data_IF_687272894001
#
_entry.id   IF_687272894001
#
_cell.length_a   1.000
_cell.length_b   1.000
_cell.length_c   1.000
_cell.angle_alpha   90.00
_cell.angle_beta   90.00
_cell.angle_gamma   90.00
#
_symmetry.space_group_name_H-M   'P 1'
#
loop_
_entity.id
_entity.type
_entity.pdbx_description
1 polymer ?
#
# COMPACT_ATOMS: atom_id res chain seq x y z
N UNK A 1 -63.41 20.84 -46.09
CA UNK A 1 -62.50 21.99 -45.86
C UNK A 1 -61.03 21.96 -46.82
N UNK A 2 -60.99 23.06 -47.51
CA UNK A 2 -60.46 23.44 -48.60
C UNK A 2 -58.91 23.88 -48.11
N UNK A 3 -57.84 23.45 -49.20
CA UNK A 3 -56.87 24.15 -49.51
C UNK A 3 -55.94 25.42 -48.64
N UNK A 4 -55.11 25.61 -48.51
CA UNK A 4 -53.34 26.05 -49.48
C UNK A 4 -52.55 26.27 -49.06
N UNK A 5 -51.58 26.16 -49.80
CA UNK A 5 -50.31 26.77 -50.25
C UNK A 5 -49.82 28.33 -49.69
N UNK A 6 -48.56 27.84 -49.32
CA UNK A 6 -47.24 28.85 -49.89
C UNK A 6 -46.62 28.99 -48.43
N UNK A 7 -45.36 29.55 -49.01
CA UNK A 7 -44.28 30.12 -50.24
C UNK A 7 -42.53 29.84 -49.80
N UNK A 8 -41.94 29.32 -51.13
CA UNK A 8 -40.27 29.11 -51.13
C UNK A 8 -39.96 30.47 -51.43
N UNK A 9 -39.17 31.07 -50.43
CA UNK A 9 -38.23 32.05 -50.99
C UNK A 9 -36.82 31.46 -50.52
N UNK A 10 -35.55 32.30 -51.25
CA UNK A 10 -34.52 31.89 -51.37
C UNK A 10 -33.82 33.04 -51.24
N UNK A 11 -32.32 32.86 -50.62
CA UNK A 11 -31.03 33.19 -50.89
C UNK A 11 -30.64 34.14 -49.39
N UNK A 12 -29.43 34.65 -49.53
CA UNK A 12 -28.10 34.63 -50.40
C UNK A 12 -26.98 33.74 -48.82
N UNK A 13 -26.22 32.76 -49.72
CA UNK A 13 -24.76 32.61 -49.50
C UNK A 13 -24.24 33.97 -49.05
N UNK A 14 -23.64 34.04 -47.65
CA UNK A 14 -22.42 34.79 -47.22
C UNK A 14 -21.88 34.34 -46.84
N UNK A 15 -20.35 34.18 -47.69
CA UNK A 15 -18.98 33.38 -47.21
C UNK A 15 -18.41 34.94 -45.97
N UNK A 16 -18.11 34.64 -45.42
CA UNK A 16 -17.37 35.24 -44.44
C UNK A 16 -16.12 34.56 -43.75
N UNK A 17 -15.28 34.34 -44.54
CA UNK A 17 -13.72 33.86 -44.05
C UNK A 17 -13.71 34.68 -42.55
N UNK A 18 -13.32 33.64 -41.17
CA UNK A 18 -12.79 33.94 -40.12
C UNK A 18 -11.22 33.92 -40.44
N UNK A 19 -9.98 34.37 -40.53
CA UNK A 19 -8.96 34.54 -40.55
C UNK A 19 -8.71 34.49 -38.81
N UNK A 20 -8.46 33.14 -37.75
CA UNK A 20 -7.81 33.18 -36.73
C UNK A 20 -8.07 32.08 -35.81
N UNK A 21 -7.61 31.35 -35.54
CA UNK A 21 -7.14 30.63 -34.45
C UNK A 21 -8.53 29.36 -33.79
N UNK A 22 -8.49 28.19 -34.73
CA UNK A 22 -8.36 26.96 -34.91
C UNK A 22 -7.24 26.34 -33.91
N UNK A 23 -7.15 26.91 -32.60
CA UNK A 23 -6.16 25.70 -31.36
C UNK A 23 -6.29 24.83 -31.38
N UNK A 24 -5.04 23.72 -32.45
CA UNK A 24 -5.28 22.61 -32.40
C UNK A 24 -5.13 22.42 -31.20
N UNK A 25 -5.80 21.59 -30.33
CA UNK A 25 -5.17 20.64 -29.08
C UNK A 25 -4.70 19.98 -29.66
N UNK A 26 -3.52 20.29 -28.91
CA UNK A 26 -2.49 19.52 -29.25
C UNK A 26 -2.66 18.22 -28.24
N UNK A 27 -2.73 16.76 -28.35
CA UNK A 27 -3.18 15.43 -27.36
C UNK A 27 -2.33 15.83 -26.14
N UNK A 28 -2.56 16.18 -25.33
CA UNK A 28 -1.48 15.89 -24.20
C UNK A 28 -1.09 14.80 -24.11
N UNK A 29 0.31 15.02 -24.00
CA UNK A 29 0.81 13.58 -24.22
C UNK A 29 1.53 13.12 -22.39
N UNK A 30 0.51 13.47 -21.86
CA UNK A 30 0.40 13.51 -20.13
C UNK A 30 -0.20 11.63 -20.13
N UNK A 31 0.57 11.14 -20.86
CA UNK A 31 0.44 9.24 -20.18
C UNK A 31 1.04 9.30 -18.97
N UNK A 32 0.09 9.21 -18.04
CA UNK A 32 0.37 8.96 -16.51
C UNK A 32 1.40 7.81 -16.60
N UNK A 33 2.89 8.53 -15.49
CA UNK A 33 3.69 7.68 -15.26
C UNK A 33 3.30 5.93 -14.46
N UNK A 34 3.45 4.51 -15.25
CA UNK A 34 2.47 3.25 -14.73
C UNK A 34 3.00 3.39 -13.20
N UNK A 35 2.60 2.43 -12.75
CA UNK A 35 2.80 2.10 -11.44
C UNK A 35 3.45 0.78 -11.74
N UNK A 36 4.21 0.45 -10.75
CA UNK A 36 4.92 -0.95 -10.98
C UNK A 36 4.96 -1.62 -8.91
N UNK A 37 5.16 -3.13 -9.58
CA UNK A 37 5.32 -3.98 -8.11
C UNK A 37 7.18 -4.02 -7.84
N UNK A 38 7.80 -4.38 -6.77
CA UNK A 38 8.35 -5.16 -6.40
C UNK A 38 8.50 -6.50 -5.83
N UNK A 39 9.52 -7.16 -5.09
CA UNK A 39 8.89 -8.15 -4.26
C UNK A 39 8.31 -8.02 -3.31
N UNK A 40 7.85 -9.41 -3.07
CA UNK A 40 6.14 -9.47 -2.11
C UNK A 40 6.20 -11.21 -1.34
N UNK A 41 5.98 -11.21 -0.30
CA UNK A 41 5.60 -12.39 0.38
C UNK A 41 4.10 -12.30 1.30
N UNK A 42 3.15 -13.06 0.82
CA UNK A 42 2.40 -12.75 1.25
C UNK A 42 1.37 -14.37 1.89
N UNK A 43 0.41 -14.92 2.47
CA UNK A 43 -0.08 -15.59 3.35
C UNK A 43 -1.36 -15.29 3.05
N UNK A 44 -2.54 -16.18 2.60
CA UNK A 44 -3.63 -16.46 2.77
C UNK A 44 -4.82 -16.39 1.46
N UNK A 45 -5.95 -16.32 1.61
CA UNK A 45 -6.74 -16.76 2.68
C UNK A 45 -6.57 -17.59 3.69
N UNK A 46 -6.27 -17.08 4.94
CA UNK A 46 -6.80 -17.95 5.74
C UNK A 46 -8.53 -18.77 5.62
N UNK A 47 -8.87 -19.59 6.87
CA UNK A 47 -10.24 -20.17 6.46
C UNK A 47 -10.35 -20.13 7.83
N UNK A 48 -9.99 -19.03 8.87
CA UNK A 48 -10.22 -18.54 9.84
C UNK A 48 -9.82 -17.11 9.92
N UNK A 49 -9.78 -15.91 11.03
CA UNK A 49 -9.65 -14.86 11.18
C UNK A 49 -7.63 -14.33 11.68
N UNK A 50 -7.54 -13.42 11.03
CA UNK A 50 -6.65 -13.02 11.54
C UNK A 50 -6.69 -12.01 12.72
N UNK A 51 -6.51 -12.41 14.30
CA UNK A 51 -6.75 -11.18 15.27
C UNK A 51 -5.68 -10.54 15.76
N UNK A 52 -4.48 -11.18 15.35
CA UNK A 52 -3.02 -10.41 15.37
C UNK A 52 -2.33 -10.47 14.67
N UNK A 53 -1.33 -9.61 14.48
CA UNK A 53 0.03 -10.08 13.28
C UNK A 53 0.80 -8.75 14.01
N UNK A 54 2.55 -9.33 14.67
CA UNK A 54 3.23 -8.75 14.54
C UNK A 54 4.46 -8.84 13.02
N UNK A 55 5.30 -8.25 13.14
CA UNK A 55 6.39 -8.42 12.30
C UNK A 55 7.71 -7.30 12.65
N UNK A 56 8.73 -7.51 12.83
CA UNK A 56 9.86 -6.53 12.54
C UNK A 56 10.13 -6.16 10.80
N UNK A 57 10.70 -4.70 11.09
CA UNK A 57 11.22 -4.31 9.50
C UNK A 57 12.61 -3.78 10.04
N UNK A 58 13.53 -3.75 9.49
CA UNK A 58 14.60 -3.51 8.52
C UNK A 58 14.90 -2.88 7.56
N UNK A 59 14.11 -1.63 7.06
CA UNK A 59 13.57 -1.42 5.29
C UNK A 59 15.04 -1.13 4.40
N UNK A 60 16.13 -1.04 4.94
CA UNK A 60 17.24 -0.54 4.22
C UNK A 60 17.33 0.95 3.75
N UNK A 61 18.35 1.77 3.52
CA UNK A 61 17.93 2.53 2.60
C UNK A 61 16.92 3.05 1.83
N UNK A 62 16.60 4.39 1.88
CA UNK A 62 15.53 4.96 1.32
C UNK A 62 16.43 5.40 -0.23
N UNK A 63 15.77 5.63 -1.50
CA UNK A 63 16.76 6.39 -2.43
C UNK A 63 16.49 7.75 -1.99
N UNK A 64 17.83 8.21 -2.48
CA UNK A 64 18.20 9.55 -1.65
C UNK A 64 17.24 10.75 -2.65
N UNK A 65 17.06 10.38 -4.10
CA UNK A 65 16.08 11.39 -4.43
C UNK A 65 14.88 10.33 -5.19
N UNK A 66 13.70 10.39 -5.60
CA UNK A 66 12.54 9.92 -5.78
C UNK A 66 11.46 10.72 -6.77
N UNK A 67 11.21 10.24 -8.17
CA UNK A 67 10.22 10.96 -9.11
C UNK A 67 9.04 10.82 -8.89
N UNK A 68 8.28 10.06 -7.74
CA UNK A 68 7.23 9.21 -7.98
C UNK A 68 6.94 8.64 -6.13
N UNK A 69 5.36 8.30 -6.42
CA UNK A 69 6.03 7.61 -4.26
C UNK A 69 6.45 6.16 -4.29
N UNK A 70 7.34 6.09 -3.39
CA UNK A 70 7.04 4.69 -3.00
C UNK A 70 6.82 4.46 -1.82
N UNK A 71 6.95 2.75 -1.85
CA UNK A 71 6.22 2.23 -0.53
C UNK A 71 6.64 0.77 -0.77
N UNK A 72 6.97 0.80 1.07
CA UNK A 72 7.42 -0.87 1.71
C UNK A 72 6.14 -0.95 2.43
N UNK A 73 5.26 -2.04 2.23
CA UNK A 73 4.08 -2.24 3.30
C UNK A 73 4.24 -3.57 3.73
N UNK A 74 4.22 -4.05 5.05
CA UNK A 74 3.31 -4.85 5.77
C UNK A 74 1.83 -4.92 5.60
N UNK A 75 1.23 -5.61 5.44
CA UNK A 75 -0.78 -5.01 5.87
C UNK A 75 -1.40 -6.58 5.61
N UNK A 76 -2.75 -6.23 6.28
CA UNK A 76 -3.74 -7.44 6.01
C UNK A 76 -5.01 -7.36 5.61
N UNK A 77 -5.69 -7.53 4.65
CA UNK A 77 -6.73 -8.07 4.12
C UNK A 77 -7.43 -9.02 4.04
N UNK A 78 -8.68 -8.91 3.54
CA UNK A 78 -9.91 -9.92 3.37
C UNK A 78 -9.79 -10.45 1.62
N UNK A 79 -9.38 -9.25 0.99
CA UNK A 79 -9.81 -9.33 -0.11
C UNK A 79 -10.63 -8.81 -1.06
N UNK A 80 -11.63 -8.19 -0.20
CA UNK A 80 -12.77 -7.88 -0.61
C UNK A 80 -13.50 -6.21 0.08
N UNK A 81 -12.28 -5.95 0.59
CA UNK A 81 -12.56 -4.62 1.11
C UNK A 81 -10.85 -4.22 2.06
N UNK A 82 -10.70 -3.23 2.87
CA UNK A 82 -9.98 -2.41 3.26
C UNK A 82 -8.77 -3.25 3.43
N UNK A 83 -7.63 -2.68 3.31
CA UNK A 83 -6.27 -2.92 3.88
C UNK A 83 -5.84 -1.91 4.63
N UNK A 84 -5.46 -3.27 5.78
CA UNK A 84 -4.90 -2.26 7.35
C UNK A 84 -3.26 -2.90 7.29
N UNK A 85 -2.74 -2.01 7.21
CA UNK A 85 -1.35 -1.47 6.84
C UNK A 85 -0.71 -0.53 7.25
N UNK A 86 0.80 -0.79 7.46
CA UNK A 86 2.07 0.44 7.88
C UNK A 86 2.78 0.56 6.45
N UNK A 87 2.65 1.43 6.08
CA UNK A 87 3.61 2.12 4.96
C UNK A 87 5.25 2.91 5.50
N UNK A 88 6.20 2.40 4.97
CA UNK A 88 7.19 3.28 4.92
C UNK A 88 7.07 3.86 3.55
N UNK A 89 7.46 4.97 2.99
CA UNK A 89 7.15 6.46 2.54
C UNK A 89 8.31 7.05 2.06
N UNK A 90 8.61 6.70 0.73
CA UNK A 90 9.78 7.66 0.03
C UNK A 90 8.94 8.39 -0.91
N UNK A 91 9.24 9.69 -0.87
CA UNK A 91 7.81 10.38 -1.98
C UNK A 91 8.95 12.20 -2.26
N UNK A 92 8.70 12.44 -3.81
CA UNK A 92 9.78 13.71 -3.64
C UNK A 92 9.77 14.77 -2.65
N UNK A 93 8.92 14.65 -1.91
CA UNK A 93 8.96 15.69 -0.82
C UNK A 93 8.72 14.93 0.55
N UNK A 94 9.45 14.76 1.08
CA UNK A 94 9.15 13.88 2.94
C UNK A 94 9.01 14.95 3.92
N UNK A 95 8.84 16.08 3.83
CA UNK A 95 9.26 17.32 5.19
C UNK A 95 7.86 16.76 5.52
N UNK A 96 7.09 16.09 5.77
CA UNK A 96 6.04 16.01 6.11
C UNK A 96 5.97 15.01 7.44
N UNK A 97 7.04 14.40 7.39
CA UNK A 97 7.19 13.52 8.41
C UNK A 97 8.57 14.24 9.12
N UNK A 98 9.46 14.89 8.40
CA UNK A 98 10.79 15.26 8.89
C UNK A 98 12.10 14.82 8.35
N UNK A 99 11.63 13.46 7.34
CA UNK A 99 12.59 12.48 6.80
C UNK A 99 13.88 13.30 5.74
N UNK A 100 15.07 12.70 6.14
CA UNK A 100 16.02 13.26 5.32
C UNK A 100 16.39 12.31 4.44
N UNK A 101 17.42 12.92 2.98
CA UNK A 101 17.79 11.98 2.43
C UNK A 101 18.51 10.35 2.59
N UNK A 102 17.43 9.64 2.55
CA UNK A 102 18.21 8.17 2.86
C UNK A 102 17.00 7.43 4.20
N UNK A 103 16.42 8.22 4.46
CA UNK A 103 15.48 7.83 5.59
C UNK A 103 14.03 7.77 4.40
N UNK A 104 13.16 7.01 5.51
CA UNK A 104 11.64 6.68 5.02
C UNK A 104 10.85 7.42 5.94
N UNK A 105 10.05 7.83 5.43
CA UNK A 105 8.39 8.21 6.35
C UNK A 105 7.75 6.88 6.96
N UNK A 106 7.62 6.80 8.33
CA UNK A 106 6.47 5.52 8.22
C UNK A 106 5.45 6.03 8.89
N UNK A 107 3.87 5.38 8.64
CA UNK A 107 2.85 5.73 9.16
C UNK A 107 1.88 4.33 9.60
N UNK A 108 1.04 4.23 10.20
CA UNK A 108 0.11 3.36 9.93
C UNK A 108 -0.93 3.77 9.49
N UNK A 109 -1.87 3.18 8.49
CA UNK A 109 -2.32 3.36 7.12
C UNK A 109 -3.83 2.64 7.25
N UNK A 110 -4.24 2.92 6.35
CA UNK A 110 -5.83 2.39 5.55
C UNK A 110 -6.24 2.49 4.33
N UNK A 111 -6.11 1.69 3.42
CA UNK A 111 -6.41 2.11 2.31
C UNK A 111 -7.96 1.05 2.04
N UNK A 112 -8.25 2.07 1.33
CA UNK A 112 -9.95 1.04 0.80
C UNK A 112 -10.93 1.79 -0.39
N UNK A 113 -12.33 1.82 -0.10
CA UNK A 113 -12.86 2.56 -1.19
C UNK A 113 -13.08 3.55 -1.46
N UNK A 114 -12.71 4.35 0.15
CA UNK A 114 -12.83 5.45 0.70
C UNK A 114 -11.08 6.52 0.59
N UNK A 115 -10.32 5.62 -0.64
CA UNK A 115 -8.94 5.97 -0.27
C UNK A 115 -8.03 5.66 0.27
N UNK A 116 -7.20 6.44 0.70
CA UNK A 116 -6.21 6.32 1.63
C UNK A 116 -6.01 7.24 3.06
N UNK A 117 -6.52 6.40 4.55
CA UNK A 117 -6.65 7.08 6.02
C UNK A 117 -5.65 6.75 6.12
N UNK A 118 -4.52 7.82 6.31
CA UNK A 118 -2.97 8.03 7.06
C UNK A 118 -3.32 8.29 8.53
N UNK A 119 -2.62 7.39 9.53
CA UNK A 119 -2.34 8.18 10.95
C UNK A 119 -2.02 9.94 11.35
N UNK A 120 -2.26 10.12 12.40
CA UNK A 120 -1.57 11.88 12.60
C UNK A 120 -0.46 12.12 13.07
N UNK A 121 0.26 10.75 13.46
CA UNK A 121 1.47 10.37 13.92
C UNK A 121 2.54 9.82 12.63
N UNK A 122 3.33 10.09 12.74
CA UNK A 122 4.22 9.65 11.58
C UNK A 122 6.01 9.95 11.92
N UNK A 123 6.87 9.56 11.61
CA UNK A 123 8.53 9.80 11.87
C UNK A 123 9.12 9.30 10.90
N UNK A 124 10.72 9.70 10.91
CA UNK A 124 11.31 9.39 9.92
C UNK A 124 12.17 7.78 10.66
N UNK A 125 12.55 7.25 9.80
CA UNK A 125 12.92 5.83 10.12
C UNK A 125 14.01 5.55 9.30
N UNK A 126 15.59 5.75 9.89
CA UNK A 126 16.43 5.09 9.23
C UNK A 126 16.49 3.74 8.51
N UNK A 127 17.64 3.42 7.34
CA UNK A 127 17.60 2.24 6.73
C UNK A 127 18.25 1.28 7.28
N UNK A 128 18.89 1.76 8.55
CA UNK A 128 19.29 0.91 9.46
C UNK A 128 18.50 0.47 10.70
N UNK A 129 17.05 1.31 10.84
CA UNK A 129 17.00 1.03 11.94
C UNK A 129 15.61 0.05 11.89
N UNK A 130 15.45 -0.60 13.30
CA UNK A 130 14.82 -1.80 13.32
C UNK A 130 13.35 -1.59 14.33
N UNK A 131 11.90 -1.49 13.68
CA UNK A 131 10.93 -0.89 13.84
C UNK A 131 9.73 -2.35 14.09
N UNK A 132 8.96 -1.91 15.15
CA UNK A 132 7.90 -3.23 15.40
C UNK A 132 6.68 -2.94 14.70
N UNK A 133 5.92 -3.73 13.89
CA UNK A 133 4.81 -3.04 13.33
C UNK A 133 3.94 -4.01 13.87
N UNK A 134 2.61 -3.75 14.54
CA UNK A 134 1.26 -4.40 15.04
C UNK A 134 0.41 -4.17 14.92
N UNK A 135 -0.83 -5.44 14.32
CA UNK A 135 -2.50 -5.22 14.19
C UNK A 135 -3.15 -6.18 15.04
N UNK A 136 -3.79 -5.17 15.85
CA UNK A 136 -4.40 -6.08 16.68
C UNK A 136 -6.05 -5.94 16.58
N UNK A 137 -6.91 -6.77 16.55
CA UNK A 137 -8.76 -6.63 16.53
C UNK A 137 -8.26 -6.68 18.06
N UNK A 138 -9.84 -4.97 18.15
CA UNK A 138 -9.67 -4.87 19.99
C UNK A 138 -11.01 -5.65 19.91
N UNK A 139 -11.42 -5.52 21.33
CA UNK A 139 -12.32 -6.66 21.98
C UNK A 139 -13.70 -6.27 20.94
N UNK A 140 -13.87 -5.11 20.27
CA UNK A 140 -15.18 -4.79 19.95
C UNK A 140 -15.56 -5.81 18.90
N UNK A 141 -14.21 -6.59 18.08
CA UNK A 141 -14.00 -7.13 16.89
C UNK A 141 -14.58 -6.38 15.71
N UNK A 142 -14.14 -5.49 15.72
CA UNK A 142 -14.33 -4.36 14.28
C UNK A 142 -13.17 -3.41 14.54
N UNK A 143 -12.82 -2.96 15.32
CA UNK A 143 -11.51 -1.98 15.41
C UNK A 143 -9.80 -2.65 15.20
N UNK A 144 -9.47 -2.62 13.98
CA UNK A 144 -8.22 -3.06 13.59
C UNK A 144 -7.55 -1.78 14.67
N UNK A 145 -6.39 -2.07 15.44
CA UNK A 145 -5.44 -1.22 16.13
C UNK A 145 -4.34 -1.30 15.17
N UNK A 146 -3.33 -0.15 14.76
CA UNK A 146 -2.04 -0.31 14.29
C UNK A 146 -1.00 0.34 15.07
N UNK A 147 0.22 -0.62 15.84
CA UNK A 147 1.24 0.38 16.33
C UNK A 147 2.35 0.06 15.38
N UNK A 148 3.07 1.01 15.43
CA UNK A 148 4.41 1.18 14.64
C UNK A 148 5.22 1.85 16.08
N UNK A 149 5.98 0.78 16.46
CA UNK A 149 7.13 1.23 17.91
C UNK A 149 9.06 1.22 17.06
N UNK A 150 9.33 2.58 17.32
CA UNK A 150 10.69 2.01 17.43
C UNK A 150 11.30 1.19 18.20
N UNK A 151 11.77 0.19 17.57
CA UNK A 151 13.23 -0.92 18.90
C UNK A 151 13.74 -0.45 20.02
N UNK A 152 14.38 0.22 19.64
CA UNK A 152 15.62 1.22 20.02
C UNK A 152 15.17 1.83 21.34
N UNK A 153 14.60 2.76 21.23
CA UNK A 153 13.71 3.37 22.39
C UNK A 153 12.54 3.03 22.89
N UNK A 154 11.73 2.13 22.24
CA UNK A 154 10.74 1.23 22.78
C UNK A 154 9.12 2.48 22.62
N UNK A 155 9.74 3.68 21.71
CA UNK A 155 8.33 4.79 21.83
C UNK A 155 7.59 4.27 20.36
N UNK A 156 6.32 4.13 20.58
CA UNK A 156 5.52 4.20 19.57
C UNK A 156 5.34 6.16 18.51
N UNK A 157 5.68 5.64 17.17
CA UNK A 157 5.90 6.28 16.64
C UNK A 157 4.86 6.68 15.50
N UNK A 158 4.03 5.54 14.95
CA UNK A 158 2.63 5.93 14.70
C UNK A 158 1.63 4.99 15.30
N UNK A 159 0.49 5.75 15.16
CA UNK A 159 -0.52 4.71 15.92
C UNK A 159 -2.00 4.99 14.91
N UNK A 160 -3.12 4.19 14.56
CA UNK A 160 -3.85 4.12 13.58
C UNK A 160 -5.01 3.07 14.41
N UNK A 161 -6.10 3.46 14.86
CA UNK A 161 -7.19 2.92 15.28
C UNK A 161 -8.47 2.95 13.82
N UNK A 162 -9.20 1.78 13.66
CA UNK A 162 -9.59 2.39 12.71
C UNK A 162 -10.69 0.76 12.48
N UNK A 163 -12.24 0.97 12.00
CA UNK A 163 -13.27 0.35 11.71
C UNK A 163 -12.49 -0.71 10.14
N UNK A 164 -12.71 -1.90 10.55
CA UNK A 164 -12.48 -2.90 9.42
C UNK A 164 -13.22 -3.47 9.18
N UNK A 165 -13.63 -4.37 10.26
CA UNK A 165 -14.90 -5.87 10.46
C UNK A 165 -13.11 -6.95 10.97
N UNK A 166 -14.43 -7.70 11.41
CA UNK A 166 -13.26 -9.00 11.86
C UNK A 166 -12.54 -9.71 10.83
N UNK A 167 -12.60 -9.71 9.93
CA UNK A 167 -12.45 -10.23 8.64
C UNK A 167 -11.12 -10.37 8.25
N UNK A 168 -10.14 -10.31 8.50
CA UNK A 168 -8.77 -10.19 8.02
C UNK A 168 -8.44 -11.70 7.70
N UNK A 169 -8.25 -12.26 6.29
CA UNK A 169 -7.67 -13.61 6.22
C UNK A 169 -6.27 -13.34 5.43
N UNK A 170 -5.55 -12.45 5.20
CA UNK A 170 -4.61 -12.79 4.48
C UNK A 170 -3.51 -11.55 5.52
N UNK A 171 -2.53 -11.89 5.41
CA UNK A 171 -1.23 -11.16 5.49
C UNK A 171 -0.32 -11.13 4.43
N UNK A 172 0.27 -9.70 4.16
CA UNK A 172 1.45 -9.84 2.78
C UNK A 172 2.19 -8.47 3.32
N UNK A 173 3.44 -8.53 2.85
CA UNK A 173 4.43 -7.47 2.55
C UNK A 173 4.94 -7.44 1.15
N UNK A 174 5.03 -5.88 0.83
CA UNK A 174 5.94 -5.97 -0.72
C UNK A 174 6.20 -4.39 -0.76
N UNK A 175 7.04 -4.21 -2.03
CA UNK A 175 7.27 -2.85 -2.16
C UNK A 175 6.30 -2.45 -3.98
N UNK A 176 5.82 -1.04 -3.51
CA UNK A 176 4.75 -0.40 -4.58
C UNK A 176 5.41 0.92 -5.15
N UNK A 177 5.69 0.97 -6.00
CA UNK A 177 6.15 1.98 -6.68
C UNK A 177 4.87 2.71 -7.62
N UNK A 178 4.67 4.24 -7.27
CA UNK A 178 3.80 4.35 -8.09
C UNK A 178 4.18 5.93 -8.79
N UNK A 179 3.76 6.21 -9.77
CA UNK A 179 3.51 7.50 -10.43
C UNK A 179 5.66 7.69 -11.44
N UNK A 180 5.93 6.52 -11.68
CA UNK A 180 7.14 5.86 -11.79
C UNK A 180 8.51 6.25 -11.38
N UNK A 181 7.66 5.90 -9.88
CA UNK A 181 8.96 6.46 -9.05
C UNK A 181 10.66 5.47 -9.18
N UNK A 182 11.73 5.97 -8.37
CA UNK A 182 12.39 5.13 -8.62
C UNK A 182 12.18 4.01 -7.04
N UNK A 183 12.84 3.48 -7.68
CA UNK A 183 12.73 1.78 -7.00
C UNK A 183 13.25 1.65 -5.66
N UNK A 184 13.42 0.76 -4.85
CA UNK A 184 14.38 0.26 -3.79
C UNK A 184 15.68 0.61 -3.91
N UNK A 185 17.02 0.90 -3.45
CA UNK A 185 18.25 0.55 -3.43
C UNK A 185 18.84 -0.54 -2.24
N UNK A 186 18.13 -1.39 -1.82
CA UNK A 186 18.76 -2.13 -0.57
C UNK A 186 17.59 -2.89 -0.53
N UNK A 187 17.86 -4.20 0.26
CA UNK A 187 17.08 -5.04 0.86
C UNK A 187 16.03 -4.84 1.49
N UNK A 188 14.72 -5.25 1.40
CA UNK A 188 14.06 -4.92 2.93
C UNK A 188 14.01 -6.41 3.76
N UNK A 189 14.26 -6.52 5.03
CA UNK A 189 13.91 -7.25 5.79
C UNK A 189 12.93 -7.44 6.70
N UNK A 190 12.27 -8.55 6.88
CA UNK A 190 11.11 -8.33 7.79
C UNK A 190 11.62 -9.60 8.80
N UNK A 191 11.66 -9.64 9.88
CA UNK A 191 11.94 -10.77 11.02
C UNK A 191 10.89 -10.99 12.49
N UNK A 192 11.05 -11.80 12.36
CA UNK A 192 10.08 -12.50 13.50
C UNK A 192 8.57 -12.46 13.17
N UNK A 193 8.13 -12.35 12.17
CA UNK A 193 7.03 -12.30 11.90
C UNK A 193 5.74 -13.15 12.42
N UNK A 194 4.91 -13.56 13.27
CA UNK A 194 4.15 -13.95 13.82
C UNK A 194 2.59 -13.47 13.68
N UNK A 195 2.16 -14.74 13.10
CA UNK A 195 0.36 -14.13 12.53
C UNK A 195 -0.34 -15.20 13.45
N UNK A 196 -1.30 -14.78 14.27
CA UNK A 196 -2.02 -15.30 15.23
C UNK A 196 -3.80 -14.91 14.52
N UNK A 197 -4.82 -16.83 14.48
CA UNK A 197 -5.52 -16.72 13.99
C UNK A 197 -6.70 -17.16 15.34
N UNK A 198 -7.84 -16.81 14.91
CA UNK A 198 -8.98 -17.28 15.90
C UNK A 198 -9.13 -18.58 16.37
N UNK A 199 -8.98 -19.47 15.22
CA UNK A 199 -9.23 -20.60 15.47
C UNK A 199 -8.10 -21.29 14.35
N UNK A 200 -7.89 -22.65 14.65
CA UNK A 200 -7.24 -23.28 13.91
C UNK A 200 -6.71 -23.37 12.33
N UNK A 201 -6.38 -23.12 12.09
CA UNK A 201 -6.44 -23.64 10.25
C UNK A 201 -4.56 -23.78 10.28
N UNK A 202 -4.49 -25.55 9.57
CA UNK A 202 -3.45 -25.94 9.10
C UNK A 202 -3.24 -25.99 7.93
N UNK A 203 -3.84 -25.57 6.84
CA UNK A 203 -3.56 -24.69 5.80
C UNK A 203 -3.16 -23.93 5.16
N UNK A 204 -2.96 -22.85 6.39
CA UNK A 204 -2.32 -21.46 6.22
C UNK A 204 -1.02 -21.06 5.67
N UNK A 205 -0.38 -21.88 6.15
CA UNK A 205 1.25 -21.73 5.80
C UNK A 205 1.13 -22.68 4.54
N UNK A 206 0.27 -23.26 3.62
CA UNK A 206 0.37 -24.01 2.49
C UNK A 206 0.09 -23.00 1.28
N UNK A 207 -0.88 -22.00 1.45
CA UNK A 207 -0.42 -20.45 0.79
C UNK A 207 -0.18 -19.43 0.68
N UNK A 208 1.21 -19.89 1.40
CA UNK A 208 2.60 -19.07 1.04
C UNK A 208 2.75 -18.41 -0.17
N UNK A 209 2.66 -17.27 -0.89
CA UNK A 209 3.00 -16.90 -2.06
C UNK A 209 4.37 -15.76 -1.68
N UNK A 210 4.66 -15.89 -3.20
CA UNK A 210 6.42 -15.38 -3.26
C UNK A 210 6.49 -14.79 -4.85
N UNK A 211 7.16 -13.03 -4.39
CA UNK A 211 7.25 -13.20 -6.40
C UNK A 211 8.61 -11.77 -6.13
N UNK A 212 8.68 -11.91 -7.68
CA UNK A 212 10.18 -11.13 -8.08
C UNK A 212 11.36 -11.32 -6.72
N UNK A 213 11.66 -12.09 -7.14
CA UNK A 213 12.87 -12.97 -5.98
C UNK A 213 12.62 -12.52 -4.61
N UNK A 214 11.22 -12.36 -4.30
CA UNK A 214 11.02 -12.40 -2.59
C UNK A 214 11.27 -13.50 -2.03
N UNK A 215 12.09 -13.12 -0.66
CA UNK A 215 12.34 -14.81 -0.16
C UNK A 215 11.67 -14.88 1.08
N UNK A 216 11.79 -16.43 2.01
CA UNK A 216 11.54 -16.19 3.52
C UNK A 216 11.94 -17.70 3.35
N UNK A 217 11.85 -17.73 5.18
CA UNK A 217 12.64 -19.12 6.16
C UNK A 217 12.00 -19.45 7.10
N UNK A 218 11.85 -20.49 7.62
CA UNK A 218 11.21 -21.00 9.04
C UNK A 218 9.96 -20.78 9.28
N UNK A 219 8.99 -20.85 8.15
CA UNK A 219 7.87 -20.87 8.81
C UNK A 219 6.96 -22.09 9.04
N UNK A 220 6.46 -21.84 10.32
CA UNK A 220 6.17 -23.17 10.91
C UNK A 220 4.62 -22.56 11.63
N UNK A 221 4.30 -23.21 11.97
CA UNK A 221 2.86 -23.83 13.03
C UNK A 221 3.19 -23.87 14.57
N UNK A 222 2.50 -23.42 15.58
CA UNK A 222 2.46 -23.54 16.62
C UNK A 222 0.99 -23.16 17.32
N UNK A 223 0.61 -23.53 18.57
CA UNK A 223 -0.55 -23.52 19.07
C UNK A 223 -1.98 -24.23 18.37
N UNK A 224 -1.08 -25.58 17.69
CA UNK A 224 -2.36 -26.36 17.58
C UNK A 224 -2.88 -25.58 15.83
N UNK A 225 -1.89 -24.90 15.28
CA UNK A 225 -2.38 -24.28 13.60
C UNK A 225 -3.13 -22.88 14.01
N UNK A 226 -2.77 -22.27 15.37
CA UNK A 226 -3.15 -20.72 15.44
C UNK A 226 -2.57 -19.95 15.17
N UNK A 227 -0.79 -20.33 15.50
CA UNK A 227 -0.13 -19.25 15.93
C UNK A 227 1.03 -19.86 14.28
N UNK A 228 1.09 -19.32 13.57
CA UNK A 228 2.15 -19.34 12.39
C UNK A 228 3.23 -17.80 12.58
N UNK A 229 4.69 -18.63 12.25
CA UNK A 229 5.47 -17.58 12.36
C UNK A 229 6.10 -17.84 11.32
N UNK A 230 6.92 -16.99 10.81
CA UNK A 230 7.99 -16.56 9.82
C UNK A 230 8.93 -16.30 9.91
N UNK A 231 10.51 -17.17 10.54
CA UNK A 231 11.86 -16.22 11.13
C UNK A 231 12.10 -14.98 9.98
N UNK A 232 12.13 -15.13 8.85
CA UNK A 232 12.47 -14.00 8.29
C UNK A 232 12.05 -13.98 6.50
N UNK A 233 11.73 -12.55 6.10
CA UNK A 233 11.49 -12.76 4.82
C UNK A 233 12.13 -11.24 4.78
N UNK A 234 13.00 -11.50 3.32
CA UNK A 234 13.81 -10.73 2.49
C UNK A 234 12.95 -10.83 0.94
N UNK A 235 13.15 -9.09 1.23
CA UNK A 235 12.35 -8.61 -0.32
C UNK A 235 13.50 -7.88 -0.77
N UNK A 236 13.78 -8.12 -2.24
CA UNK A 236 15.29 -7.81 -2.82
C UNK A 236 14.98 -6.33 -3.16
N UNK A 237 16.09 -5.14 -3.26
CA UNK A 237 16.01 -4.68 -4.43
C UNK A 237 15.51 -4.20 -5.30
N UNK A 238 13.88 -3.29 -5.89
CA UNK A 238 13.73 -3.24 -7.27
C UNK A 238 14.69 -3.01 -8.30
N UNK A 239 14.00 -3.49 -9.57
CA UNK A 239 15.28 -3.86 -10.80
C UNK A 239 14.43 -2.93 -11.77
#
# INVERSE_FOLDING_TARGET
MQFATFLLAALPATTMAFPGLFRREEPSNNVAKRDSWGGAVSLGPTTSTIINAVTYLTPGAAPPTQAGVLFLWPGMSNGTGNLVQTTLESWPDNSWCGAVAGEWCVRASVFGSFGQIDSETSAPVKGTQKIKIEYDLLDDNDTWRQTVTDTATNKVISTLDHKDGPFMRGYGTGTECNDGCTGTIAEQIYSDTTITLSSADANFGKTIGVSQGATYTGLAASNGNKVWKIATIKVPKMQ
#
